data_IF_817170923506
#
_entry.id   IF_817170923506
#
_cell.length_a   1.000
_cell.length_b   1.000
_cell.length_c   1.000
_cell.angle_alpha   90.00
_cell.angle_beta   90.00
_cell.angle_gamma   90.00
#
_symmetry.space_group_name_H-M   'P 1'
#
loop_
_entity.id
_entity.type
_entity.pdbx_description
1 polymer ?
#
# COMPACT_ATOMS: atom_id res chain seq x y z
N UNK A 1 18.77 23.34 -33.93
CA UNK A 1 18.10 22.82 -32.75
C UNK A 1 18.99 21.92 -31.65
N UNK A 2 18.72 22.96 -30.68
CA UNK A 2 19.16 22.25 -29.19
C UNK A 2 18.48 21.83 -28.72
N UNK A 3 18.46 20.58 -28.29
CA UNK A 3 17.70 19.82 -26.77
C UNK A 3 18.18 20.20 -26.04
N UNK A 4 17.58 20.91 -24.96
CA UNK A 4 17.45 20.89 -23.77
C UNK A 4 17.65 20.40 -22.73
N UNK A 5 18.87 19.76 -22.32
CA UNK A 5 19.21 19.07 -21.10
C UNK A 5 18.76 19.88 -20.40
N UNK A 6 17.53 19.48 -19.79
CA UNK A 6 16.45 20.16 -18.25
C UNK A 6 17.28 18.76 -17.73
N UNK A 7 18.80 19.33 -16.57
CA UNK A 7 19.05 19.21 -15.81
C UNK A 7 18.04 19.87 -14.62
N UNK A 8 17.27 19.38 -13.87
CA UNK A 8 16.62 19.67 -12.50
C UNK A 8 17.31 20.24 -11.54
N UNK A 9 17.86 21.56 -11.32
CA UNK A 9 18.71 21.82 -10.78
C UNK A 9 18.20 21.78 -8.92
N UNK A 10 19.22 20.97 -8.30
CA UNK A 10 18.40 20.48 -6.96
C UNK A 10 17.76 18.97 -6.59
N UNK A 11 18.06 18.20 -7.81
CA UNK A 11 18.18 16.82 -7.68
C UNK A 11 19.04 15.93 -6.86
N UNK A 12 19.67 15.23 -6.03
CA UNK A 12 20.09 14.66 -5.20
C UNK A 12 20.13 12.83 -5.82
N UNK A 13 21.47 12.75 -6.40
CA UNK A 13 21.66 11.09 -6.94
C UNK A 13 22.21 10.01 -5.71
N UNK A 14 21.54 9.18 -5.55
CA UNK A 14 22.09 7.97 -4.76
C UNK A 14 22.49 6.60 -4.93
N UNK A 15 23.49 6.28 -4.62
CA UNK A 15 23.27 4.62 -5.08
C UNK A 15 24.47 4.77 -6.48
N UNK A 16 24.11 4.04 -7.65
CA UNK A 16 23.46 2.80 -7.59
C UNK A 16 23.92 1.96 -6.78
N UNK A 17 23.08 1.06 -6.06
CA UNK A 17 23.66 -0.20 -5.34
C UNK A 17 23.30 -1.55 -6.23
N UNK A 18 24.56 -2.65 -6.07
CA UNK A 18 24.45 -3.62 -7.08
C UNK A 18 25.78 -3.52 -7.99
N UNK A 19 25.29 -4.86 -8.95
CA UNK A 19 26.69 -4.86 -9.96
C UNK A 19 26.89 -3.65 -11.18
N UNK A 20 28.00 -3.89 -11.58
CA UNK A 20 28.67 -3.06 -12.27
C UNK A 20 28.02 -3.39 -13.96
N UNK A 21 27.23 -5.10 -14.55
CA UNK A 21 27.18 -5.26 -15.49
C UNK A 21 26.27 -4.56 -16.17
N UNK A 22 25.78 -5.46 -17.08
CA UNK A 22 24.31 -4.99 -17.98
C UNK A 22 24.55 -3.11 -18.82
N UNK A 23 23.47 -2.95 -19.27
CA UNK A 23 23.29 -1.68 -19.94
C UNK A 23 22.97 -0.55 -18.68
N UNK A 24 22.99 0.82 -18.64
CA UNK A 24 22.95 1.63 -18.09
C UNK A 24 21.59 2.37 -18.29
N UNK A 25 20.42 2.39 -17.53
CA UNK A 25 19.28 2.94 -17.43
C UNK A 25 18.82 4.37 -16.38
N UNK A 26 18.16 4.99 -16.87
CA UNK A 26 17.75 6.07 -15.82
C UNK A 26 16.16 6.40 -16.17
N UNK A 27 15.71 6.91 -15.15
CA UNK A 27 13.80 6.90 -15.60
C UNK A 27 14.22 7.88 -15.07
N UNK A 28 13.54 9.06 -15.20
CA UNK A 28 12.89 9.91 -14.83
C UNK A 28 11.73 10.95 -15.48
N UNK A 29 10.56 10.28 -14.67
CA UNK A 29 9.28 10.67 -15.89
C UNK A 29 9.22 12.33 -15.20
N UNK A 30 8.16 12.93 -16.96
CA UNK A 30 7.40 13.97 -16.08
C UNK A 30 6.87 14.48 -15.25
N UNK A 31 5.92 13.38 -14.94
CA UNK A 31 4.97 13.29 -13.83
C UNK A 31 5.30 12.36 -12.72
N UNK A 32 4.99 12.12 -11.88
CA UNK A 32 5.36 11.16 -10.54
C UNK A 32 4.75 9.88 -11.24
N UNK A 33 5.55 8.91 -10.74
CA UNK A 33 5.57 6.94 -10.64
C UNK A 33 4.40 7.14 -9.98
N UNK A 34 3.78 6.09 -10.59
CA UNK A 34 2.00 5.71 -10.06
C UNK A 34 2.08 4.34 -9.92
N UNK A 35 3.05 3.66 -10.45
CA UNK A 35 2.57 2.26 -10.27
C UNK A 35 4.06 1.52 -10.60
N UNK A 36 4.47 0.31 -10.08
CA UNK A 36 5.45 -0.29 -9.93
C UNK A 36 5.38 -1.74 -10.03
N UNK A 37 5.95 -2.41 -10.87
CA UNK A 37 6.08 -3.88 -10.98
C UNK A 37 7.37 -4.52 -10.78
N UNK A 38 7.46 -5.51 -10.13
CA UNK A 38 8.58 -6.27 -9.65
C UNK A 38 8.72 -7.36 -9.96
N UNK A 39 9.07 -8.15 -11.58
CA UNK A 39 9.43 -9.53 -11.85
C UNK A 39 10.72 -9.79 -10.93
N UNK A 40 10.15 -11.32 -10.50
CA UNK A 40 10.89 -12.00 -9.78
C UNK A 40 10.93 -13.53 -9.07
N UNK A 41 12.16 -14.07 -9.50
CA UNK A 41 12.13 -15.62 -8.57
C UNK A 41 12.90 -15.65 -7.67
N UNK A 42 14.28 -16.52 -7.87
CA UNK A 42 15.32 -15.97 -6.59
C UNK A 42 15.79 -14.90 -6.36
N UNK A 43 15.89 -13.87 -7.38
CA UNK A 43 16.24 -12.50 -7.55
C UNK A 43 15.51 -11.62 -8.08
N UNK A 44 15.58 -10.44 -8.02
CA UNK A 44 14.76 -9.61 -9.37
C UNK A 44 15.38 -9.50 -10.42
N UNK A 45 14.48 -10.01 -11.68
CA UNK A 45 14.99 -9.99 -12.40
C UNK A 45 14.47 -8.61 -13.44
N UNK A 46 13.57 -8.55 -13.33
CA UNK A 46 12.86 -6.99 -14.02
C UNK A 46 12.50 -5.87 -12.89
N UNK A 47 12.72 -4.77 -13.29
CA UNK A 47 11.33 -3.78 -12.79
C UNK A 47 10.81 -2.62 -13.72
N UNK A 48 9.95 -2.78 -14.01
CA UNK A 48 8.61 -2.13 -14.59
C UNK A 48 8.20 -0.81 -13.96
N UNK A 49 8.65 0.69 -14.36
CA UNK A 49 7.94 1.39 -14.05
C UNK A 49 6.45 1.97 -14.88
N UNK A 50 5.53 2.43 -14.48
CA UNK A 50 4.30 3.18 -15.18
C UNK A 50 4.33 4.36 -14.38
N UNK A 51 3.81 5.87 -15.81
CA UNK A 51 3.31 7.00 -15.25
C UNK A 51 2.34 7.19 -16.50
N UNK A 52 1.05 8.35 -15.60
CA UNK A 52 0.16 8.96 -16.47
C UNK A 52 0.75 10.08 -17.02
N UNK A 53 0.77 10.28 -18.45
CA UNK A 53 1.30 11.52 -19.42
C UNK A 53 -0.11 11.77 -20.46
N UNK A 54 -0.30 13.45 -19.87
CA UNK A 54 -1.34 13.48 -20.65
C UNK A 54 -2.84 12.76 -21.26
N UNK A 55 -3.17 11.62 -20.30
CA UNK A 55 -4.32 10.42 -20.59
C UNK A 55 -3.49 9.16 -20.78
N UNK A 56 -2.56 9.09 -21.38
CA UNK A 56 -1.62 7.77 -21.56
C UNK A 56 -0.99 7.02 -20.69
N UNK A 57 -0.87 6.17 -20.89
CA UNK A 57 0.25 5.59 -19.80
C UNK A 57 1.51 5.31 -20.73
N UNK A 58 1.91 5.49 -20.15
CA UNK A 58 3.58 5.30 -20.54
C UNK A 58 4.11 4.21 -19.57
N UNK A 59 5.08 3.00 -20.15
CA UNK A 59 5.86 2.30 -19.51
C UNK A 59 7.33 2.33 -19.67
N UNK A 60 8.39 1.99 -18.79
CA UNK A 60 10.04 1.34 -18.40
C UNK A 60 9.85 0.27 -18.39
N UNK A 61 10.48 -0.26 -18.74
CA UNK A 61 10.67 -1.86 -17.97
C UNK A 61 12.30 -2.32 -17.84
N UNK A 62 13.09 -2.36 -17.15
CA UNK A 62 14.64 -2.60 -17.20
C UNK A 62 14.83 -4.08 -15.86
N UNK A 63 15.63 -4.73 -17.09
CA UNK A 63 15.92 -6.67 -16.92
C UNK A 63 15.29 -7.45 -17.82
N UNK A 64 15.45 -8.65 -17.59
CA UNK A 64 15.12 -9.60 -18.41
C UNK A 64 13.38 -10.03 -18.23
N UNK A 65 13.29 -11.07 -19.07
CA UNK A 65 11.86 -11.23 -19.12
C UNK A 65 11.38 -12.71 -18.19
N UNK A 66 12.67 -13.10 -17.48
CA UNK A 66 12.76 -14.10 -16.16
C UNK A 66 11.45 -13.94 -14.71
N UNK A 67 12.05 -14.78 -14.05
CA UNK A 67 11.20 -14.22 -12.50
C UNK A 67 9.97 -15.01 -13.00
N UNK A 68 9.55 -15.75 -12.12
CA UNK A 68 7.92 -16.79 -11.61
C UNK A 68 6.84 -16.15 -11.35
N UNK A 69 7.17 -15.00 -10.44
CA UNK A 69 6.28 -13.89 -9.46
C UNK A 69 6.62 -12.65 -10.44
N UNK A 70 5.41 -12.06 -10.18
CA UNK A 70 5.22 -10.46 -10.47
C UNK A 70 4.52 -9.99 -9.36
N UNK A 71 5.16 -8.78 -8.56
CA UNK A 71 4.48 -8.15 -7.82
C UNK A 71 4.13 -6.76 -8.19
N UNK A 72 2.91 -5.84 -7.86
CA UNK A 72 2.70 -4.71 -8.09
C UNK A 72 2.22 -3.87 -7.01
N UNK A 73 3.23 -2.47 -7.41
CA UNK A 73 2.68 -1.62 -5.92
C UNK A 73 2.12 -0.21 -7.00
N UNK A 74 1.18 0.17 -6.28
CA UNK A 74 0.34 1.21 -6.76
C UNK A 74 0.77 2.49 -5.73
N UNK A 75 1.43 3.54 -6.19
CA UNK A 75 1.57 4.82 -5.74
C UNK A 75 0.37 5.51 -5.55
N UNK A 76 -0.49 6.28 -4.87
CA UNK A 76 -1.59 6.92 -4.73
C UNK A 76 -1.18 8.55 -4.81
N UNK A 77 -0.15 9.16 -5.45
CA UNK A 77 -0.04 10.71 -5.70
C UNK A 77 -1.19 11.52 -6.01
N UNK A 78 -1.12 12.46 -5.49
CA UNK A 78 -0.15 12.93 -4.66
C UNK A 78 -0.36 12.78 -3.17
N UNK A 79 -0.55 12.11 -2.97
CA UNK A 79 -0.62 11.78 -0.92
C UNK A 79 0.03 10.90 -0.91
N UNK A 80 0.54 9.54 -1.81
CA UNK A 80 2.03 9.08 -1.48
C UNK A 80 2.90 9.27 -2.51
N UNK A 81 4.28 9.33 -1.78
CA UNK A 81 4.87 9.10 -2.60
C UNK A 81 6.31 8.88 -2.10
N UNK A 82 7.36 8.40 -2.87
CA UNK A 82 8.55 7.31 -2.23
C UNK A 82 9.24 8.15 -1.51
N UNK A 83 9.74 8.12 -0.52
CA UNK A 83 10.84 8.38 0.38
C UNK A 83 11.90 7.32 0.19
N UNK A 84 12.09 6.10 0.32
CA UNK A 84 12.73 5.47 -0.01
C UNK A 84 13.58 4.21 -0.53
N UNK A 85 13.99 3.46 -0.61
CA UNK A 85 14.59 2.34 -1.38
C UNK A 85 15.58 1.03 -0.54
N UNK A 86 15.61 0.19 -0.19
CA UNK A 86 16.23 -0.53 0.02
C UNK A 86 15.84 -1.74 -0.13
N UNK A 87 17.52 -2.92 0.18
CA UNK A 87 17.61 -4.04 -0.26
C UNK A 87 18.52 -5.23 -0.14
N UNK A 88 18.88 -6.13 -0.61
CA UNK A 88 19.92 -6.70 -0.72
C UNK A 88 20.52 -6.81 -1.97
N UNK A 89 21.89 -6.92 -2.33
CA UNK A 89 22.52 -7.46 -2.99
C UNK A 89 23.54 -8.52 -3.26
N UNK A 90 24.08 -9.18 -4.33
CA UNK A 90 25.01 -10.51 -4.40
C UNK A 90 25.05 -11.38 -5.49
N UNK A 91 25.69 -12.19 -5.46
CA UNK A 91 25.99 -13.19 -6.50
C UNK A 91 24.90 -13.80 -6.63
N UNK A 92 24.70 -14.22 -8.33
CA UNK A 92 24.05 -14.96 -8.32
C UNK A 92 24.39 -15.24 -9.74
N UNK A 93 24.17 -16.72 -10.31
CA UNK A 93 25.03 -17.06 -11.48
C UNK A 93 26.08 -16.56 -12.29
N UNK A 94 26.84 -15.84 -11.29
CA UNK A 94 28.27 -15.46 -11.49
C UNK A 94 28.14 -14.10 -11.63
N UNK A 95 27.09 -13.37 -11.81
CA UNK A 95 27.12 -12.02 -11.40
C UNK A 95 26.36 -11.40 -10.26
N UNK A 96 26.86 -10.12 -9.70
CA UNK A 96 26.41 -9.60 -8.69
C UNK A 96 24.83 -8.77 -8.66
N UNK A 97 23.95 -8.67 -8.41
CA UNK A 97 22.55 -8.46 -8.90
C UNK A 97 21.92 -8.23 -7.63
N UNK A 98 20.77 -7.67 -7.51
CA UNK A 98 19.72 -7.26 -6.68
C UNK A 98 18.80 -8.58 -6.20
N UNK A 99 19.13 -8.83 -5.36
CA UNK A 99 18.64 -9.97 -4.95
C UNK A 99 16.70 -9.59 -4.14
N UNK A 100 16.76 -8.67 -3.66
CA UNK A 100 15.32 -7.99 -3.31
C UNK A 100 15.33 -6.40 -2.98
N UNK A 101 14.07 -6.10 -3.08
CA UNK A 101 13.98 -4.53 -2.99
C UNK A 101 12.73 -4.19 -2.21
N UNK A 102 12.59 -3.00 -1.47
CA UNK A 102 11.72 -2.89 -0.96
C UNK A 102 11.44 -1.43 -1.51
N UNK A 103 10.40 -0.95 -1.30
CA UNK A 103 9.94 0.51 -1.66
C UNK A 103 9.15 0.86 -0.12
N UNK A 104 9.97 2.29 0.13
CA UNK A 104 9.19 3.09 1.63
C UNK A 104 8.71 4.14 0.62
N UNK A 105 7.21 4.53 0.76
CA UNK A 105 6.56 5.51 1.09
C UNK A 105 6.68 6.18 2.09
N UNK A 106 6.12 7.65 2.36
CA UNK A 106 5.73 8.41 3.19
C UNK A 106 4.02 7.92 4.18
N UNK A 107 3.61 6.95 3.70
CA UNK A 107 2.55 5.88 3.74
C UNK A 107 2.76 4.57 4.26
N UNK A 108 3.43 3.61 3.35
CA UNK A 108 4.09 2.60 3.58
C UNK A 108 4.90 2.32 3.29
N UNK A 109 4.98 1.26 3.39
CA UNK A 109 6.38 -0.13 2.94
C UNK A 109 5.88 -1.12 2.27
N UNK A 110 6.58 -1.43 1.04
CA UNK A 110 6.58 -2.53 0.13
C UNK A 110 7.33 -3.23 0.01
N UNK A 111 7.45 -4.40 -0.09
CA UNK A 111 8.49 -5.25 0.15
C UNK A 111 9.17 -6.23 1.32
N UNK A 112 9.90 -7.11 1.61
CA UNK A 112 10.86 -7.46 0.87
C UNK A 112 10.50 -8.03 -1.00
N UNK A 113 10.51 -7.92 -2.00
CA UNK A 113 10.54 -8.72 -3.13
C UNK A 113 11.77 -8.86 -3.20
N UNK A 114 11.80 -10.46 -3.43
CA UNK A 114 12.66 -11.44 -4.02
C UNK A 114 13.58 -12.12 -2.50
N UNK A 115 14.93 -12.36 -2.11
CA UNK A 115 15.67 -12.90 -1.55
C UNK A 115 16.53 -11.82 -0.85
N UNK A 116 16.27 -12.03 0.30
CA UNK A 116 17.00 -11.18 1.86
C UNK A 116 18.53 -11.68 1.81
N UNK A 117 18.99 -12.19 1.54
CA UNK A 117 20.49 -12.70 1.61
C UNK A 117 21.29 -11.45 0.36
N UNK A 118 22.46 -11.74 1.04
CA UNK A 118 23.70 -11.11 0.52
C UNK A 118 23.84 -9.80 1.32
N UNK A 119 24.56 -8.49 0.44
CA UNK A 119 24.92 -7.62 1.21
C UNK A 119 23.76 -6.46 1.08
N UNK A 120 23.56 -5.70 2.21
CA UNK A 120 21.91 -4.77 1.92
C UNK A 120 22.49 -3.42 2.02
N UNK A 121 21.61 -2.68 1.59
CA UNK A 121 21.35 -1.23 0.82
C UNK A 121 20.39 -0.84 1.01
N UNK A 122 20.42 0.46 1.26
CA UNK A 122 19.24 1.62 1.93
C UNK A 122 19.73 2.83 1.58
N UNK A 123 18.58 4.20 1.37
CA UNK A 123 18.55 4.63 1.28
C UNK A 123 18.10 5.18 2.42
N UNK A 124 19.11 6.40 3.73
CA UNK A 124 18.45 6.84 4.69
C UNK A 124 17.13 7.66 4.72
N UNK A 125 16.32 7.54 3.74
CA UNK A 125 14.95 8.54 3.37
C UNK A 125 15.23 9.82 3.57
N UNK A 126 16.63 10.44 3.73
CA UNK A 126 16.73 12.03 3.67
C UNK A 126 16.78 12.67 2.90
N UNK A 127 16.05 14.19 2.22
CA UNK A 127 16.29 14.99 1.19
C UNK A 127 15.19 14.72 -0.04
N UNK A 128 14.07 14.15 0.51
CA UNK A 128 12.83 14.82 0.37
C UNK A 128 12.12 13.16 -0.47
N UNK A 129 11.53 13.58 -1.75
CA UNK A 129 10.42 12.77 -3.10
C UNK A 129 11.69 12.13 -3.72
N UNK A 130 11.31 10.91 -3.84
CA UNK A 130 12.01 9.93 -5.03
C UNK A 130 11.29 10.41 -5.92
N UNK A 131 11.72 11.04 -7.10
CA UNK A 131 11.30 11.24 -8.40
C UNK A 131 11.99 10.73 -9.13
N UNK A 132 12.55 9.47 -9.54
CA UNK A 132 12.93 8.62 -10.41
C UNK A 132 14.21 7.97 -10.11
N UNK A 133 14.76 6.95 -11.36
CA UNK A 133 15.57 5.93 -10.98
C UNK A 133 16.75 5.77 -11.74
N UNK A 134 17.64 5.04 -11.63
CA UNK A 134 18.58 4.96 -12.02
C UNK A 134 19.20 3.53 -11.90
N UNK A 135 20.37 3.13 -12.83
CA UNK A 135 20.80 1.58 -12.73
C UNK A 135 21.36 0.87 -14.25
N UNK A 136 21.84 -0.20 -13.54
CA UNK A 136 22.16 -1.71 -14.40
C UNK A 136 21.42 -2.81 -14.83
N UNK A 137 20.98 -2.77 -15.99
CA UNK A 137 20.00 -4.00 -16.17
C UNK A 137 20.53 -4.84 -17.82
N UNK A 138 21.01 -6.03 -17.46
CA UNK A 138 20.48 -6.90 -18.37
C UNK A 138 19.42 -8.31 -18.48
N UNK A 139 19.89 -9.57 -18.04
CA UNK A 139 19.13 -10.89 -18.08
C UNK A 139 18.23 -10.42 -16.56
N UNK A 140 19.31 -9.38 -15.36
CA UNK A 140 18.62 -9.23 -14.24
C UNK A 140 18.80 -8.20 -13.99
N UNK A 141 18.18 -7.35 -13.08
CA UNK A 141 18.51 -5.86 -12.10
C UNK A 141 19.58 -5.87 -11.70
N UNK A 142 21.06 -5.51 -12.28
CA UNK A 142 22.01 -5.54 -11.94
C UNK A 142 22.33 -4.66 -10.70
N UNK A 143 21.88 -3.52 -10.72
CA UNK A 143 22.11 -2.23 -10.06
C UNK A 143 20.89 -1.36 -9.96
N UNK A 144 20.78 -0.95 -9.13
CA UNK A 144 19.43 0.20 -8.59
C UNK A 144 19.91 1.52 -7.90
N UNK A 145 19.53 2.60 -8.04
CA UNK A 145 19.82 3.98 -7.82
C UNK A 145 18.44 4.96 -7.37
N UNK A 146 18.59 6.10 -7.29
CA UNK A 146 17.41 6.90 -7.38
C UNK A 146 17.46 8.32 -6.68
N UNK A 147 17.17 8.89 -7.76
CA UNK A 147 17.16 10.58 -7.63
C UNK A 147 15.83 11.11 -6.73
N UNK A 148 16.59 11.85 -5.85
CA UNK A 148 15.54 12.84 -4.67
C UNK A 148 15.43 14.31 -5.01
N UNK A 149 14.46 15.01 -5.00
CA UNK A 149 14.20 16.29 -5.35
C UNK A 149 13.78 16.67 -3.25
N UNK A 150 14.15 17.74 -3.18
CA UNK A 150 13.15 18.44 -2.20
C UNK A 150 12.07 18.50 -2.24
N UNK A 151 11.02 18.22 -1.19
CA UNK A 151 9.35 18.31 -0.97
C UNK A 151 9.00 19.47 -1.86
N UNK A 152 9.44 20.66 -1.69
CA UNK A 152 8.81 21.77 -2.41
C UNK A 152 9.33 21.67 -3.47
N UNK A 153 10.42 21.38 -4.15
CA UNK A 153 10.61 21.57 -5.77
C UNK A 153 9.65 20.42 -6.25
N UNK A 154 9.70 19.10 -5.54
CA UNK A 154 9.05 18.27 -6.41
C UNK A 154 7.31 18.82 -6.67
N UNK A 155 6.87 19.44 -5.42
CA UNK A 155 5.77 19.83 -5.47
C UNK A 155 5.54 20.70 -6.23
N UNK A 156 6.09 21.57 -6.01
CA UNK A 156 6.33 23.02 -7.06
C UNK A 156 6.29 22.86 -8.27
N UNK A 157 7.28 22.40 -8.61
CA UNK A 157 6.99 22.12 -10.46
C UNK A 157 5.55 21.65 -11.18
N UNK A 158 4.40 20.79 -10.01
CA UNK A 158 3.47 20.70 -10.44
C UNK A 158 2.43 21.53 -11.05
N UNK A 159 2.93 22.89 -10.14
CA UNK A 159 1.56 24.41 -9.77
C UNK A 159 1.90 24.71 -10.77
N UNK A 160 2.76 24.91 -11.44
CA UNK A 160 2.95 25.85 -13.32
C UNK A 160 2.08 24.96 -14.37
N UNK A 161 2.13 23.84 -14.38
CA UNK A 161 1.56 23.15 -15.25
C UNK A 161 -0.39 23.07 -15.01
N UNK A 162 -0.85 22.90 -13.56
CA UNK A 162 -2.11 23.07 -13.72
C UNK A 162 -2.71 24.13 -13.78
N UNK A 163 -2.14 25.18 -13.76
CA UNK A 163 -1.88 26.77 -14.43
C UNK A 163 -2.15 26.82 -15.63
N UNK A 164 -1.67 26.62 -16.63
CA UNK A 164 -1.81 26.52 -18.03
C UNK A 164 -2.46 25.87 -18.34
N UNK A 165 -3.32 24.94 -17.96
CA UNK A 165 -4.38 24.30 -18.50
C UNK A 165 -5.78 24.48 -18.18
N UNK A 166 -5.69 25.21 -16.85
CA UNK A 166 -6.88 26.06 -16.39
C UNK A 166 -7.41 27.16 -16.30
N UNK A 167 -6.35 27.65 -17.27
CA UNK A 167 -6.63 29.09 -17.99
C UNK A 167 -7.15 29.06 -19.63
N UNK A 168 -6.75 28.06 -19.93
CA UNK A 168 -7.43 27.68 -21.53
C UNK A 168 -8.67 27.54 -21.14
N UNK A 169 -9.25 26.28 -20.42
CA UNK A 169 -10.62 25.52 -19.91
C UNK A 169 -11.63 26.43 -19.67
N UNK A 170 -10.99 27.53 -18.58
CA UNK A 170 -11.83 28.72 -17.98
C UNK A 170 -12.71 29.13 -19.46
N UNK A 171 -12.15 29.46 -20.10
CA UNK A 171 -12.40 30.33 -21.41
C UNK A 171 -13.81 30.18 -22.05
N UNK A 172 -13.50 28.51 -22.52
CA UNK A 172 -14.31 27.99 -22.67
C UNK A 172 -15.45 27.63 -22.03
N UNK A 173 -15.39 27.17 -21.10
CA UNK A 173 -16.60 26.77 -19.92
C UNK A 173 -17.61 28.16 -19.65
N UNK A 174 -16.70 29.30 -19.52
CA UNK A 174 -17.77 30.33 -18.90
C UNK A 174 -18.30 30.93 -19.44
N UNK A 175 -18.79 31.12 -20.95
CA UNK A 175 -19.48 30.91 -22.26
C UNK A 175 -20.75 29.93 -21.66
N UNK A 176 -20.64 28.62 -21.60
CA UNK A 176 -21.55 27.65 -21.60
C UNK A 176 -22.65 27.73 -19.99
N UNK A 177 -22.02 28.14 -19.29
CA UNK A 177 -22.42 28.13 -17.73
C UNK A 177 -23.75 29.01 -16.87
N UNK A 178 -23.64 29.78 -18.07
CA UNK A 178 -24.81 31.71 -17.65
C UNK A 178 -26.10 30.68 -17.32
N UNK A 179 -26.64 29.74 -18.34
CA UNK A 179 -28.29 28.91 -18.11
C UNK A 179 -28.89 28.48 -17.32
N UNK A 180 -28.02 27.77 -16.99
CA UNK A 180 -28.11 26.87 -15.84
C UNK A 180 -28.36 26.97 -13.99
N UNK A 181 -28.27 28.60 -13.95
CA UNK A 181 -28.77 28.59 -12.60
C UNK A 181 -30.18 28.73 -11.65
N UNK A 182 -30.38 27.18 -11.83
CA UNK A 182 -31.36 26.84 -10.29
C UNK A 182 -31.20 25.22 -10.16
N UNK A 183 -31.01 24.92 -8.84
CA UNK A 183 -30.97 23.72 -8.55
C UNK A 183 -29.95 23.14 -7.53
N UNK A 184 -29.79 23.22 -5.96
CA UNK A 184 -29.20 22.20 -4.86
C UNK A 184 -27.74 22.44 -4.75
N UNK A 185 -27.75 23.72 -3.76
CA UNK A 185 -26.03 23.22 -3.40
C UNK A 185 -25.93 21.68 -2.40
N UNK A 186 -24.79 21.02 -3.44
CA UNK A 186 -24.62 19.84 -2.20
C UNK A 186 -23.68 19.12 -3.37
N UNK A 187 -22.12 19.75 -3.59
CA UNK A 187 -21.32 18.72 -3.92
C UNK A 187 -21.11 17.82 -3.12
N UNK A 188 -21.35 16.34 -2.55
CA UNK A 188 -21.24 15.60 -2.81
C UNK A 188 -19.56 14.92 -3.31
N UNK A 189 -18.40 15.43 -2.44
CA UNK A 189 -16.81 14.58 -2.76
C UNK A 189 -17.25 12.95 -2.53
N UNK A 190 -17.12 12.56 -3.65
CA UNK A 190 -17.34 11.02 -3.83
C UNK A 190 -15.97 10.53 -3.28
N UNK A 191 -15.73 10.38 -1.88
CA UNK A 191 -14.22 9.56 -1.38
C UNK A 191 -14.53 8.12 -1.60
N UNK A 192 -13.55 7.40 -2.00
CA UNK A 192 -13.18 6.10 -2.60
C UNK A 192 -12.07 5.71 -1.56
N UNK A 193 -12.98 4.61 -0.91
CA UNK A 193 -12.29 3.81 -0.32
C UNK A 193 -11.45 2.88 -0.72
N UNK A 194 -10.30 3.15 -0.04
CA UNK A 194 -8.87 2.75 -0.54
C UNK A 194 -8.51 1.50 0.42
N UNK A 195 -7.59 -0.13 -0.21
CA UNK A 195 -7.81 -1.50 0.35
C UNK A 195 -6.30 -1.22 1.48
N UNK A 196 -6.14 -1.52 2.56
CA UNK A 196 -5.08 -1.97 3.12
C UNK A 196 -4.94 -3.54 3.66
N UNK A 197 -4.11 -4.01 3.70
CA UNK A 197 -3.85 -5.04 3.39
C UNK A 197 -4.29 -6.23 2.61
N UNK A 198 -4.75 -7.74 2.87
CA UNK A 198 -4.96 -8.23 4.07
C UNK A 198 -3.67 -9.06 4.00
N UNK A 199 -3.47 -9.09 6.31
CA UNK A 199 -2.40 -9.24 6.24
C UNK A 199 -2.71 -10.66 7.05
N UNK A 200 -1.86 -11.92 7.21
CA UNK A 200 -2.14 -12.76 7.46
C UNK A 200 -1.30 -13.99 6.44
N UNK A 201 -1.16 -15.35 6.99
CA UNK A 201 -0.48 -16.17 6.43
C UNK A 201 -1.28 -17.05 5.01
N UNK A 202 -0.30 -17.48 4.12
CA UNK A 202 -0.93 -17.80 2.59
C UNK A 202 -2.05 -19.02 2.88
N UNK A 203 -3.24 -19.27 1.62
CA UNK A 203 -4.38 -19.73 1.50
C UNK A 203 -5.52 -19.34 1.82
N UNK A 204 -6.67 -20.02 2.27
CA UNK A 204 -8.50 -20.02 2.77
C UNK A 204 -9.19 -19.37 1.01
N UNK A 205 -10.47 -19.49 1.95
CA UNK A 205 -11.39 -19.02 0.77
C UNK A 205 -11.39 -17.19 1.11
N UNK A 206 -11.71 -16.25 0.44
CA UNK A 206 -11.62 -14.59 0.35
C UNK A 206 -12.95 -14.71 0.58
N UNK A 207 -12.54 -13.77 1.39
CA UNK A 207 -14.24 -12.88 1.72
C UNK A 207 -14.01 -10.95 1.68
N UNK A 208 -14.32 -10.33 0.95
CA UNK A 208 -15.03 -9.12 1.09
C UNK A 208 -16.49 -8.18 1.81
N UNK A 209 -16.78 -7.61 2.44
CA UNK A 209 -17.46 -7.03 2.99
C UNK A 209 -18.21 -5.58 2.09
N UNK A 210 -17.18 -5.33 1.28
CA UNK A 210 -17.53 -3.53 0.67
C UNK A 210 -17.53 -2.77 1.70
N UNK A 211 -17.49 -1.61 1.01
CA UNK A 211 -17.55 -0.23 1.76
C UNK A 211 -18.93 0.41 2.08
N UNK A 212 -18.48 0.70 3.45
CA UNK A 212 -19.81 1.38 4.51
C UNK A 212 -19.77 2.18 4.72
N UNK A 213 -21.10 3.33 5.63
CA UNK A 213 -20.63 4.44 6.08
C UNK A 213 -19.93 4.44 7.10
N UNK A 214 -19.88 3.22 7.96
CA UNK A 214 -18.62 3.42 9.38
C UNK A 214 -18.85 2.20 9.58
N UNK A 215 -18.31 1.58 10.28
CA UNK A 215 -18.44 0.34 11.11
C UNK A 215 -18.79 0.74 12.61
N UNK A 216 -19.71 0.40 13.35
CA UNK A 216 -20.60 0.65 14.45
C UNK A 216 -20.02 -0.62 15.60
N UNK A 217 -20.33 -1.76 15.38
CA UNK A 217 -19.65 -3.17 16.11
C UNK A 217 -18.70 -4.06 15.40
N UNK A 218 -17.90 -4.51 16.53
CA UNK A 218 -16.79 -5.43 16.26
C UNK A 218 -17.73 -6.20 16.89
N UNK A 219 -17.90 -7.78 16.85
CA UNK A 219 -17.96 -8.92 17.07
C UNK A 219 -16.56 -10.16 17.03
N UNK A 220 -15.73 -10.75 17.71
CA UNK A 220 -14.37 -10.76 18.49
C UNK A 220 -14.53 -12.71 18.83
N UNK A 221 -14.79 -13.53 18.19
CA UNK A 221 -15.33 -14.88 18.48
C UNK A 221 -13.44 -15.28 18.47
N UNK A 222 -13.84 -16.51 20.40
CA UNK A 222 -12.72 -16.31 20.75
C UNK A 222 -12.95 -17.71 21.24
N UNK A 223 -11.40 -19.01 21.50
CA UNK A 223 -11.78 -20.02 21.78
C UNK A 223 -10.68 -20.41 22.86
N UNK A 224 -10.24 -21.76 22.88
CA UNK A 224 -9.05 -22.61 24.18
C UNK A 224 -7.92 -22.34 23.14
N UNK A 225 -8.28 -22.12 21.66
CA UNK A 225 -6.68 -21.81 21.08
C UNK A 225 -6.37 -20.64 20.73
N UNK A 226 -4.90 -20.31 20.50
CA UNK A 226 -4.04 -19.02 20.54
C UNK A 226 -4.56 -17.82 19.13
N UNK A 227 -5.63 -18.42 18.52
CA UNK A 227 -5.86 -17.42 17.46
C UNK A 227 -7.47 -16.73 17.82
N UNK A 228 -7.45 -15.79 16.87
CA UNK A 228 -9.02 -15.55 16.78
C UNK A 228 -9.63 -16.29 15.56
N UNK A 229 -11.17 -16.96 16.29
CA UNK A 229 -11.83 -17.76 15.53
C UNK A 229 -12.69 -17.23 14.20
N UNK A 230 -13.36 -16.48 14.46
CA UNK A 230 -14.07 -15.80 13.70
C UNK A 230 -14.37 -14.06 14.19
N UNK A 231 -14.40 -13.39 13.12
CA UNK A 231 -14.84 -12.16 13.08
C UNK A 231 -16.66 -11.72 12.41
N UNK A 232 -16.93 -10.62 13.08
CA UNK A 232 -18.07 -10.08 12.49
C UNK A 232 -18.61 -8.92 12.43
N UNK A 233 -18.77 -7.68 11.63
CA UNK A 233 -19.15 -6.38 11.51
C UNK A 233 -20.33 -6.11 11.67
N UNK A 234 -21.08 -5.08 12.50
CA UNK A 234 -22.04 -4.34 12.26
C UNK A 234 -21.58 -2.82 11.51
N UNK A 235 -22.28 -2.55 9.99
CA UNK A 235 -22.07 -1.75 9.80
C UNK A 235 -23.56 -0.77 9.46
N UNK A 236 -23.00 0.42 9.41
CA UNK A 236 -23.78 1.55 8.80
C UNK A 236 -23.90 1.97 6.96
N UNK A 237 -24.67 2.01 6.98
CA UNK A 237 -25.40 2.10 5.03
C UNK A 237 -25.67 3.56 5.50
N UNK A 238 -25.42 4.23 3.84
CA UNK A 238 -25.76 5.75 3.65
C UNK A 238 -27.28 5.96 4.01
N UNK A 239 -27.95 5.11 3.93
CA UNK A 239 -29.31 5.41 4.07
C UNK A 239 -29.50 5.06 6.25
N UNK A 240 -28.69 4.97 6.33
CA UNK A 240 -28.91 5.27 8.42
C UNK A 240 -29.12 3.91 8.97
N UNK A 241 -29.54 2.92 7.97
CA UNK A 241 -29.99 1.44 8.45
C UNK A 241 -28.46 0.50 8.58
N UNK A 242 -28.59 -0.02 9.72
CA UNK A 242 -27.99 -1.01 10.47
C UNK A 242 -27.95 -2.42 9.50
N UNK A 243 -26.44 -2.76 9.21
CA UNK A 243 -26.86 -4.28 8.67
C UNK A 243 -25.42 -4.77 9.33
N UNK A 244 -25.36 -6.46 9.02
CA UNK A 244 -24.32 -7.43 10.13
C UNK A 244 -23.97 -7.67 8.53
N UNK A 245 -22.39 -7.94 8.74
CA UNK A 245 -21.44 -8.68 7.81
C UNK A 245 -21.95 -10.35 8.15
N UNK A 246 -21.61 -11.29 7.26
CA UNK A 246 -21.58 -12.91 7.66
C UNK A 246 -20.06 -12.90 8.48
N UNK A 247 -20.15 -13.69 9.41
CA UNK A 247 -19.22 -14.28 10.20
C UNK A 247 -17.98 -14.98 9.39
N UNK A 248 -16.48 -14.34 9.87
CA UNK A 248 -15.52 -14.59 8.64
C UNK A 248 -14.30 -15.46 9.71
N UNK A 249 -14.44 -16.37 9.35
CA UNK A 249 -13.95 -17.31 10.05
C UNK A 249 -14.66 -18.53 10.80
N UNK A 250 -14.30 -19.69 11.62
CA UNK A 250 -14.76 -20.76 11.82
C UNK A 250 -15.70 -20.79 13.41
N UNK A 251 -16.96 -21.35 13.46
CA UNK A 251 -17.39 -20.64 14.88
C UNK A 251 -17.16 -22.49 15.41
N UNK A 252 -16.98 -23.03 15.10
CA UNK A 252 -16.47 -24.46 15.77
C UNK A 252 -15.54 -24.09 16.94
N UNK A 253 -16.16 -24.65 18.24
CA UNK A 253 -14.78 -24.39 19.68
C UNK A 253 -14.98 -22.81 19.97
N UNK A 254 -15.94 -22.16 19.37
CA UNK A 254 -16.31 -21.17 20.33
C UNK A 254 -16.46 -20.56 21.44
N UNK A 255 -15.81 -20.68 22.63
CA UNK A 255 -15.97 -20.02 24.15
C UNK A 255 -16.44 -18.41 24.42
N UNK A 256 -16.31 -17.51 23.59
CA UNK A 256 -16.81 -16.39 24.23
C UNK A 256 -16.85 -15.30 22.77
N UNK A 257 -17.42 -14.23 23.31
CA UNK A 257 -17.59 -13.36 21.94
C UNK A 257 -17.44 -12.24 22.55
N UNK A 258 -16.32 -11.47 22.02
CA UNK A 258 -15.72 -10.06 22.68
C UNK A 258 -16.24 -8.58 21.87
N UNK A 259 -16.71 -7.80 22.22
CA UNK A 259 -18.00 -7.11 21.33
C UNK A 259 -17.07 -5.73 21.32
N UNK A 260 -16.66 -4.64 20.53
CA UNK A 260 -16.52 -3.59 20.65
C UNK A 260 -17.44 -2.29 20.09
N UNK A 261 -17.69 -1.34 20.76
CA UNK A 261 -19.09 -0.96 19.99
C UNK A 261 -18.28 0.62 20.06
N UNK A 262 -18.94 1.40 18.54
CA UNK A 262 -18.31 2.26 18.57
C UNK A 262 -19.33 3.55 18.27
N UNK A 263 -20.20 4.14 19.65
CA UNK A 263 -20.94 4.72 19.65
C UNK A 263 -20.90 6.03 20.24
N UNK A 264 -20.12 6.39 20.29
CA UNK A 264 -19.59 7.71 20.76
C UNK A 264 -19.93 8.18 19.35
N UNK A 265 -20.51 9.88 18.86
CA UNK A 265 -20.66 11.02 17.71
C UNK A 265 -19.91 11.26 17.18
N UNK A 266 -18.31 10.96 17.68
CA UNK A 266 -16.98 11.41 17.18
C UNK A 266 -16.13 10.24 17.04
N UNK A 267 -16.43 9.39 17.33
CA UNK A 267 -15.31 8.14 17.49
C UNK A 267 -15.75 7.49 16.26
N UNK A 268 -14.19 7.47 15.67
CA UNK A 268 -14.02 6.42 14.05
C UNK A 268 -12.96 6.25 14.23
N UNK A 269 -13.33 4.36 13.48
CA UNK A 269 -12.36 3.12 13.40
C UNK A 269 -10.98 4.01 12.65
N UNK A 270 -10.07 4.30 13.28
CA UNK A 270 -9.14 4.42 12.26
C UNK A 270 -7.95 3.36 11.66
N UNK A 271 -8.18 2.55 12.41
CA UNK A 271 -7.51 1.38 11.51
C UNK A 271 -7.39 -0.14 12.60
N UNK A 272 -6.34 -1.27 11.93
CA UNK A 272 -6.00 -2.48 13.05
C UNK A 272 -4.61 -2.55 13.04
N UNK A 273 -4.46 -3.48 14.14
CA UNK A 273 -3.14 -3.76 14.38
C UNK A 273 -3.30 -5.09 14.80
N UNK A 274 -1.90 -6.00 15.04
CA UNK A 274 -2.19 -7.36 15.59
C UNK A 274 -1.15 -8.24 15.61
N UNK A 275 -1.28 -9.33 15.40
CA UNK A 275 -0.15 -10.50 15.32
C UNK A 275 -1.49 -11.50 14.01
N UNK A 276 -0.15 -12.70 13.77
CA UNK A 276 -0.45 -14.05 13.49
C UNK A 276 0.80 -14.37 13.00
N UNK A 277 0.66 -16.05 13.54
CA UNK A 277 1.18 -17.24 13.12
C UNK A 277 0.99 -18.42 13.76
N UNK A 278 1.55 -19.06 13.88
CA UNK A 278 0.73 -20.79 14.19
C UNK A 278 -0.14 -20.70 14.80
N UNK A 279 -1.57 -21.83 14.41
CA UNK A 279 -2.40 -22.33 15.44
C UNK A 279 -1.99 -23.66 15.94
N UNK A 280 -2.08 -23.36 17.86
CA UNK A 280 -1.55 -24.83 18.50
C UNK A 280 -2.56 -25.79 18.06
N UNK A 281 -1.30 -26.69 17.68
CA UNK A 281 -1.95 -27.86 17.59
C UNK A 281 -2.70 -28.37 16.10
N UNK A 282 -2.15 -27.50 15.49
CA UNK A 282 -2.58 -27.68 13.69
C UNK A 282 -1.33 -27.42 13.25
N UNK A 283 -0.17 -28.57 12.43
CA UNK A 283 0.83 -27.87 11.91
C UNK A 283 0.43 -27.44 10.60
N UNK A 284 1.89 -26.66 10.20
CA UNK A 284 1.62 -25.78 9.01
C UNK A 284 0.20 -24.65 8.90
N UNK A 285 -0.63 -24.65 9.84
CA UNK A 285 -1.78 -24.13 9.68
C UNK A 285 -1.81 -22.45 10.65
N UNK A 286 -1.55 -21.48 9.70
CA UNK A 286 -1.01 -20.07 10.71
C UNK A 286 -2.69 -18.98 10.76
N UNK A 287 -2.80 -18.27 11.42
CA UNK A 287 -4.11 -17.74 11.53
C UNK A 287 -4.08 -16.13 12.24
N UNK A 288 -4.61 -15.30 12.61
CA UNK A 288 -4.76 -13.68 13.06
C UNK A 288 -4.51 -14.44 14.44
N UNK A 289 -3.94 -14.26 15.33
CA UNK A 289 -3.41 -14.72 16.70
C UNK A 289 -4.04 -13.56 17.91
N UNK A 290 -4.13 -12.51 17.18
CA UNK A 290 -4.55 -11.20 18.10
C UNK A 290 -4.98 -10.05 16.99
N UNK A 291 -5.49 -9.17 17.71
CA UNK A 291 -5.81 -8.07 17.14
C UNK A 291 -6.49 -6.60 17.76
N UNK A 292 -6.34 -5.37 17.29
CA UNK A 292 -6.37 -4.29 18.09
C UNK A 292 -7.04 -3.27 17.21
N UNK A 293 -8.18 -2.85 17.59
CA UNK A 293 -8.87 -1.75 16.72
C UNK A 293 -8.54 -0.50 17.27
N UNK A 294 -7.76 0.56 16.59
CA UNK A 294 -7.33 1.79 16.90
C UNK A 294 -8.73 2.92 16.18
N UNK A 295 -9.23 3.76 17.33
CA UNK A 295 -9.73 4.72 16.85
C UNK A 295 -9.18 6.29 16.84
N UNK A 296 -9.63 7.43 16.45
CA UNK A 296 -9.19 8.84 16.67
C UNK A 296 -9.39 8.76 18.22
N UNK A 297 -9.74 8.51 19.30
CA UNK A 297 -9.88 8.33 20.84
C UNK A 297 -9.29 7.20 21.34
N UNK A 298 -9.70 6.24 21.43
CA UNK A 298 -8.54 5.06 21.70
C UNK A 298 -7.97 3.40 21.23
N UNK A 299 -7.66 2.87 21.24
CA UNK A 299 -7.26 1.81 21.28
C UNK A 299 -8.04 0.32 22.09
N UNK A 300 -9.28 -0.49 21.57
CA UNK A 300 -9.62 -1.37 21.73
C UNK A 300 -8.83 -2.33 21.69
N UNK A 301 -8.31 -3.68 22.74
CA UNK A 301 -7.88 -4.48 22.56
C UNK A 301 -6.82 -4.66 23.45
N UNK A 302 -5.37 -5.38 23.29
CA UNK A 302 -5.30 -6.18 21.96
C UNK A 302 -6.53 -7.79 22.48
N UNK A 303 -7.39 -8.54 21.48
CA UNK A 303 -8.03 -8.99 21.40
C UNK A 303 -7.17 -10.41 21.04
N UNK A 304 -7.34 -11.58 22.08
CA UNK A 304 -6.42 -12.83 21.98
C UNK A 304 -4.57 -12.91 22.14
N UNK A 305 -3.41 -13.76 21.77
CA UNK A 305 -2.40 -13.70 22.58
C UNK A 305 -1.51 -12.67 21.45
N UNK A 306 -0.31 -12.50 22.13
CA UNK A 306 0.45 -12.04 21.28
C UNK A 306 1.70 -12.16 21.66
N UNK A 307 2.71 -13.52 21.08
CA UNK A 307 3.71 -14.14 22.02
C UNK A 307 4.42 -14.91 20.84
N UNK A 308 5.91 -14.66 20.81
CA UNK A 308 6.63 -15.98 20.73
C UNK A 308 7.48 -15.91 19.19
N UNK A 309 8.57 -16.39 18.80
CA UNK A 309 9.25 -17.01 17.26
C UNK A 309 7.93 -17.29 16.57
N UNK A 310 7.97 -17.24 15.60
CA UNK A 310 7.00 -17.60 14.53
C UNK A 310 5.84 -16.40 13.99
N UNK A 311 5.87 -15.43 14.86
CA UNK A 311 4.85 -14.61 15.37
C UNK A 311 4.67 -13.22 14.30
N UNK A 312 4.07 -12.93 13.45
CA UNK A 312 4.36 -11.99 12.77
C UNK A 312 3.21 -10.65 13.17
N UNK A 313 3.76 -9.70 13.04
CA UNK A 313 3.30 -7.75 13.62
C UNK A 313 2.46 -7.72 12.59
N UNK A 314 1.24 -7.26 12.38
CA UNK A 314 0.69 -6.29 10.93
C UNK A 314 0.19 -4.89 11.73
N UNK A 315 0.13 -3.97 11.12
CA UNK A 315 -0.63 -3.02 11.34
C UNK A 315 -1.25 -2.07 10.50
N UNK A 316 -2.04 -1.03 10.33
CA UNK A 316 -2.81 -0.72 9.00
C UNK A 316 -2.66 0.76 9.06
N UNK A 317 -1.40 1.34 10.27
CA UNK A 317 -1.64 3.10 10.45
C UNK A 317 0.21 3.14 9.87
N UNK A 318 -0.04 4.79 9.77
CA UNK A 318 -0.86 5.99 10.04
C UNK A 318 -1.02 6.56 8.95
N UNK A 319 -2.34 6.94 9.17
CA UNK A 319 -3.36 7.79 7.89
C UNK A 319 -4.28 8.83 8.12
N UNK A 320 -4.72 9.87 8.00
CA UNK A 320 -6.24 10.53 8.53
C UNK A 320 -7.30 9.65 7.37
N UNK A 321 -7.78 9.10 8.04
CA UNK A 321 -8.90 7.96 7.45
C UNK A 321 -9.79 7.38 8.59
N UNK A 322 -10.71 7.18 8.03
CA UNK A 322 -11.47 6.13 9.36
C UNK A 322 -11.42 4.64 7.97
N UNK A 323 -11.76 3.34 8.87
CA UNK A 323 -12.39 2.22 8.19
C UNK A 323 -13.80 2.30 7.99
N UNK A 324 -13.97 1.29 6.57
CA UNK A 324 -15.53 1.84 6.28
C UNK A 324 -15.63 0.46 5.64
N UNK A 325 -14.79 -0.67 5.97
CA UNK A 325 -15.41 -1.87 5.65
C UNK A 325 -13.78 -3.05 5.61
N UNK A 326 -14.03 -4.27 5.66
CA UNK A 326 -13.44 -5.47 6.00
C UNK A 326 -12.98 -6.26 4.64
N UNK A 327 -12.16 -6.88 4.93
CA UNK A 327 -11.50 -7.71 3.27
C UNK A 327 -10.92 -9.00 4.08
N UNK A 328 -10.62 -10.06 3.60
CA UNK A 328 -9.84 -11.10 3.91
C UNK A 328 -9.98 -12.42 3.77
N UNK A 329 -9.22 -13.14 4.40
CA UNK A 329 -9.57 -14.70 3.54
C UNK A 329 -9.83 -15.78 5.57
N UNK A 330 -10.37 -16.64 5.11
CA UNK A 330 -10.88 -17.38 6.39
C UNK A 330 -10.17 -19.06 6.26
N UNK A 331 -10.04 -20.12 6.81
CA UNK A 331 -9.10 -21.18 6.28
C UNK A 331 -9.57 -22.20 7.90
N UNK A 332 -11.07 -22.05 8.35
CA UNK A 332 -11.38 -22.73 9.49
C UNK A 332 -10.94 -21.95 10.58
N UNK A 333 -10.38 -20.72 10.59
CA UNK A 333 -10.40 -19.71 11.57
C UNK A 333 -10.25 -18.19 10.87
N UNK A 334 -9.82 -17.08 11.15
CA UNK A 334 -9.65 -16.02 10.82
C UNK A 334 -8.12 -16.16 10.30
N UNK A 335 -7.90 -16.43 8.56
CA UNK A 335 -6.93 -16.02 8.46
C UNK A 335 -6.10 -15.26 7.98
N UNK A 336 -6.87 -14.08 7.64
CA UNK A 336 -5.94 -13.05 7.19
C UNK A 336 -7.47 -11.73 7.33
N UNK A 337 -6.92 -11.11 7.56
CA UNK A 337 -7.63 -9.48 7.42
C UNK A 337 -6.98 -8.09 6.64
N UNK A 338 -7.61 -7.56 6.35
CA UNK A 338 -7.54 -6.22 5.48
C UNK A 338 -9.01 -4.98 5.95
N UNK A 339 -8.23 -3.90 5.59
CA UNK A 339 -9.44 -3.04 6.08
C UNK A 339 -9.58 -2.26 4.53
N UNK A 340 -11.01 -1.79 4.39
CA UNK A 340 -11.43 -0.22 3.30
C UNK A 340 -11.08 1.17 3.94
N UNK A 341 -10.54 1.51 3.72
CA UNK A 341 -10.30 3.24 4.06
C UNK A 341 -10.81 4.31 3.49
N UNK A 342 -11.57 5.34 4.36
CA UNK A 342 -12.18 6.34 3.53
C UNK A 342 -11.32 7.56 4.02
N UNK A 343 -10.09 8.06 3.21
CA UNK A 343 -9.56 9.14 3.99
C UNK A 343 -10.13 10.54 4.03
N UNK A 344 -9.72 11.61 4.76
CA UNK A 344 -10.39 12.97 5.40
C UNK A 344 -9.23 13.74 4.68
#
# INVERSE_FOLDING_TARGET
MQGGSTEFEGCITHGPWGGTQGKEWVYRPENFIRKISISRGGVVDSIKFQTYLNGEIQTSLFGGKGGNRTDTISIDYPDEYLVSVSGTTGDYDGSNVVKSICFITNQNSYGPYGSCSGTRFSHDGKGGVIVGFHGRASEYLASIGVHVMPKSLAFGAVSTYENKIMNEVHSLVFKSFLLASLFCFCMSTIAMARNAGPWGAGGGKPWDDGVFSTVKQVCIHVGDLNVIYAIQFEYLKKNGKSVFSQIHGGTDGVKGIQLVNFEDEDEYLGGVSGFYGPVKGYDGLEAITSISFHTNKKIYGPFGEERGAGYTNFSSTASRGKVVGFHGRENGFLGKIGVHMEYF
#
